data_IF_684115115473
#
_entry.id   IF_684115115473
#
_cell.length_a   1.000
_cell.length_b   1.000
_cell.length_c   1.000
_cell.angle_alpha   90.00
_cell.angle_beta   90.00
_cell.angle_gamma   90.00
#
_symmetry.space_group_name_H-M   'P 1'
#
loop_
_entity.id
_entity.type
_entity.pdbx_description
1 polymer ?
#
# COMPACT_ATOMS: atom_id res chain seq x y z
N UNK A 1 16.54 -77.93 20.19
CA UNK A 1 16.89 -76.21 21.61
C UNK A 1 17.55 -74.70 20.75
N UNK A 2 16.32 -73.83 20.86
CA UNK A 2 17.15 -72.50 20.10
C UNK A 2 16.99 -72.03 18.97
N UNK A 3 16.26 -71.50 18.27
CA UNK A 3 15.94 -70.39 17.72
C UNK A 3 16.80 -69.04 17.14
N UNK A 4 17.60 -68.70 16.30
CA UNK A 4 16.67 -67.68 15.58
C UNK A 4 17.02 -67.33 14.46
N UNK A 5 16.49 -67.24 13.15
CA UNK A 5 15.59 -65.80 12.62
C UNK A 5 16.91 -64.82 11.73
N UNK A 6 17.13 -65.12 10.74
CA UNK A 6 16.95 -63.54 9.76
C UNK A 6 17.20 -64.24 8.25
N UNK A 7 16.30 -63.59 7.53
CA UNK A 7 16.22 -62.69 6.32
C UNK A 7 17.38 -63.16 4.99
N UNK A 8 17.20 -63.35 4.21
CA UNK A 8 16.47 -62.83 2.73
C UNK A 8 17.54 -60.99 2.41
N UNK A 9 18.04 -61.49 1.77
CA UNK A 9 18.21 -60.91 0.23
C UNK A 9 18.39 -59.37 0.12
N UNK A 10 18.69 -58.57 -0.82
CA UNK A 10 18.93 -58.59 -2.32
C UNK A 10 20.27 -57.68 -1.94
N UNK A 11 21.46 -58.02 -3.04
CA UNK A 11 22.67 -57.91 -3.59
C UNK A 11 22.64 -56.16 -4.64
N UNK A 12 22.78 -55.41 -4.97
CA UNK A 12 23.02 -54.45 -6.04
C UNK A 12 23.88 -52.94 -6.04
N UNK A 13 25.13 -52.59 -6.79
CA UNK A 13 25.28 -52.02 -7.90
C UNK A 13 25.05 -50.69 -7.89
N UNK A 14 25.93 -49.86 -7.45
CA UNK A 14 26.55 -48.34 -7.69
C UNK A 14 25.76 -48.47 -9.17
N UNK A 15 25.54 -47.25 -9.50
CA UNK A 15 25.55 -46.36 -10.72
C UNK A 15 25.85 -45.01 -10.58
N UNK A 16 26.89 -44.53 -11.24
CA UNK A 16 27.56 -42.90 -11.08
C UNK A 16 26.73 -42.68 -12.13
N UNK A 17 26.13 -40.92 -11.90
CA UNK A 17 24.98 -40.72 -12.85
C UNK A 17 26.07 -38.74 -12.22
N UNK A 18 27.20 -38.67 -13.12
CA UNK A 18 27.45 -37.21 -13.33
C UNK A 18 26.00 -36.19 -13.97
N UNK A 19 25.79 -35.55 -13.14
CA UNK A 19 24.82 -34.46 -13.91
C UNK A 19 24.94 -33.25 -13.60
N UNK A 20 25.01 -31.74 -14.58
CA UNK A 20 25.82 -30.64 -14.79
C UNK A 20 25.63 -29.38 -14.10
N UNK A 21 26.35 -28.74 -12.96
CA UNK A 21 26.45 -27.80 -12.62
C UNK A 21 26.07 -26.65 -13.71
N UNK A 22 24.93 -26.31 -13.33
CA UNK A 22 24.28 -25.16 -14.23
C UNK A 22 25.03 -23.92 -13.46
N UNK A 23 26.03 -23.43 -13.91
CA UNK A 23 26.27 -22.13 -13.63
C UNK A 23 25.55 -21.09 -14.53
N UNK A 24 24.28 -20.75 -13.65
CA UNK A 24 23.60 -19.40 -14.68
C UNK A 24 24.56 -17.97 -14.04
N UNK A 25 25.71 -18.14 -14.98
CA UNK A 25 25.95 -16.98 -15.51
C UNK A 25 25.50 -16.11 -16.65
N UNK A 26 24.50 -15.55 -16.80
CA UNK A 26 24.56 -15.20 -18.24
C UNK A 26 24.36 -13.26 -18.27
N UNK A 27 25.36 -12.99 -18.92
CA UNK A 27 25.29 -12.01 -18.86
C UNK A 27 25.45 -11.36 -20.36
N UNK A 28 24.14 -10.50 -21.10
CA UNK A 28 23.65 -9.44 -21.73
C UNK A 28 23.78 -10.20 -23.28
N UNK A 29 22.68 -10.04 -23.96
CA UNK A 29 22.74 -9.93 -25.57
C UNK A 29 21.58 -9.54 -26.28
N UNK A 30 20.98 -8.61 -26.53
CA UNK A 30 20.68 -8.18 -27.64
C UNK A 30 19.00 -8.07 -27.74
N UNK A 31 17.61 -7.92 -26.51
CA UNK A 31 16.64 -7.98 -26.82
C UNK A 31 16.24 -6.80 -27.44
N UNK A 32 15.94 -6.49 -29.06
CA UNK A 32 15.29 -5.06 -29.19
C UNK A 32 13.85 -4.53 -28.26
N UNK A 33 15.00 -3.35 -27.92
CA UNK A 33 14.13 -2.43 -26.95
C UNK A 33 12.88 -1.87 -27.98
N UNK A 34 11.95 -2.63 -28.99
CA UNK A 34 10.90 -2.16 -29.52
C UNK A 34 9.79 -1.20 -28.68
N UNK A 35 10.02 0.00 -27.87
CA UNK A 35 9.42 1.03 -27.20
C UNK A 35 10.36 1.92 -26.68
N UNK A 36 11.25 2.77 -27.04
CA UNK A 36 11.69 3.79 -26.23
C UNK A 36 10.83 4.59 -26.77
N UNK A 37 10.10 5.88 -26.20
CA UNK A 37 9.31 6.86 -26.41
C UNK A 37 10.28 7.75 -26.85
N UNK A 38 9.62 8.32 -28.17
CA UNK A 38 10.46 9.21 -29.13
C UNK A 38 11.46 10.17 -28.37
N UNK A 39 11.12 10.49 -27.27
CA UNK A 39 11.65 11.49 -26.43
C UNK A 39 12.17 11.27 -25.11
N UNK A 40 12.52 10.02 -24.46
CA UNK A 40 13.11 9.44 -23.20
C UNK A 40 14.27 10.02 -23.06
N UNK A 41 15.26 9.90 -24.07
CA UNK A 41 16.50 10.43 -23.66
C UNK A 41 16.49 12.43 -23.99
N UNK A 42 15.66 13.00 -23.71
CA UNK A 42 15.72 14.41 -24.30
C UNK A 42 14.84 14.86 -23.32
N UNK A 43 13.54 14.56 -22.85
CA UNK A 43 12.51 14.94 -22.34
C UNK A 43 12.94 15.09 -20.97
N UNK A 44 12.68 16.82 -20.24
CA UNK A 44 13.40 16.62 -19.10
C UNK A 44 11.78 16.13 -18.05
N UNK A 45 12.14 15.92 -16.92
CA UNK A 45 10.84 15.94 -15.94
C UNK A 45 10.07 17.41 -15.70
N UNK A 46 10.62 18.64 -16.18
CA UNK A 46 10.02 20.07 -15.48
C UNK A 46 9.35 20.15 -17.10
N UNK A 47 9.69 19.48 -18.31
CA UNK A 47 9.03 19.54 -19.67
C UNK A 47 7.78 18.83 -19.43
N UNK A 48 7.64 17.93 -18.98
CA UNK A 48 6.60 17.35 -19.15
C UNK A 48 5.08 17.44 -18.36
N UNK A 49 3.82 17.54 -18.77
CA UNK A 49 2.56 17.67 -18.30
C UNK A 49 2.30 16.23 -17.56
N UNK A 50 1.53 15.86 -17.17
CA UNK A 50 0.85 14.73 -16.17
C UNK A 50 -0.43 14.67 -15.42
N UNK A 51 -1.17 14.22 -15.55
CA UNK A 51 -2.71 14.29 -14.56
C UNK A 51 -2.12 13.57 -13.45
N UNK A 52 -2.67 13.94 -12.27
CA UNK A 52 -2.54 13.42 -11.36
C UNK A 52 -4.03 13.07 -10.49
N UNK A 53 -4.02 12.15 -9.69
CA UNK A 53 -5.17 12.09 -8.40
C UNK A 53 -5.05 12.55 -6.82
N UNK A 54 -6.04 13.75 -6.49
CA UNK A 54 -6.23 13.99 -5.11
C UNK A 54 -6.24 12.96 -4.36
N UNK A 55 -5.86 12.98 -3.07
CA UNK A 55 -5.75 11.51 -2.54
C UNK A 55 -6.49 10.38 -2.58
N UNK A 56 -5.28 9.80 -3.75
CA UNK A 56 -5.34 8.45 -4.46
C UNK A 56 -5.54 7.18 -3.82
N UNK A 57 -5.66 7.25 -2.90
CA UNK A 57 -5.79 6.04 -1.98
C UNK A 57 -7.42 6.00 -0.81
N UNK A 58 -8.13 7.27 -1.79
CA UNK A 58 -9.44 7.48 -0.76
C UNK A 58 -10.42 6.76 -1.26
N UNK A 59 -11.78 5.86 -0.23
CA UNK A 59 -12.80 5.63 -0.82
C UNK A 59 -13.48 5.92 0.51
N UNK A 60 -15.16 6.11 -0.57
CA UNK A 60 -15.93 6.71 0.02
C UNK A 60 -16.37 6.19 1.48
N UNK A 61 -16.52 6.75 2.53
CA UNK A 61 -17.05 6.63 3.77
C UNK A 61 -17.91 5.38 3.96
N UNK A 62 -18.04 4.15 4.88
CA UNK A 62 -19.36 3.35 4.23
C UNK A 62 -20.72 3.79 4.51
N UNK A 63 -21.47 3.12 4.29
CA UNK A 63 -23.29 3.92 4.57
C UNK A 63 -23.83 4.31 6.21
N UNK A 64 -23.04 3.74 6.88
CA UNK A 64 -23.70 4.33 8.15
C UNK A 64 -22.79 5.39 8.41
N UNK A 65 -21.26 5.43 8.38
CA UNK A 65 -20.82 6.51 9.14
C UNK A 65 -20.88 7.76 8.06
N UNK A 66 -21.03 7.22 7.06
CA UNK A 66 -21.75 8.59 5.42
C UNK A 66 -22.94 9.29 6.00
N UNK A 67 -24.04 8.15 6.55
CA UNK A 67 -25.10 8.87 6.91
C UNK A 67 -24.90 9.94 8.27
N UNK A 68 -24.32 9.30 9.53
CA UNK A 68 -23.87 10.38 10.40
C UNK A 68 -22.82 10.97 9.90
N UNK A 69 -22.31 11.74 8.91
CA UNK A 69 -21.54 13.02 8.61
C UNK A 69 -22.72 13.38 7.63
N UNK A 70 -23.36 12.80 7.23
CA UNK A 70 -24.85 13.78 6.15
C UNK A 70 -25.47 14.28 7.34
N UNK A 71 -26.00 13.82 8.19
CA UNK A 71 -26.90 14.47 9.50
C UNK A 71 -25.69 15.09 10.15
N UNK A 72 -25.00 15.27 10.66
CA UNK A 72 -24.32 16.30 11.19
C UNK A 72 -23.37 17.73 10.44
N UNK A 73 -22.81 17.27 8.96
CA UNK A 73 -21.90 18.18 8.13
C UNK A 73 -22.12 17.70 6.89
N UNK A 74 -23.51 17.92 6.38
CA UNK A 74 -24.05 17.40 5.13
C UNK A 74 -22.43 17.61 3.64
N UNK A 75 -21.89 19.16 3.84
CA UNK A 75 -20.80 19.73 2.93
C UNK A 75 -19.91 18.85 3.08
N UNK A 76 -19.34 18.31 4.09
CA UNK A 76 -18.45 17.33 4.13
C UNK A 76 -18.59 15.69 3.58
N UNK A 77 -19.69 15.43 3.96
CA UNK A 77 -19.93 14.03 3.10
C UNK A 77 -20.52 13.90 1.69
N UNK A 78 -20.68 15.00 0.98
CA UNK A 78 -20.76 15.10 -0.31
C UNK A 78 -19.41 15.29 -0.75
N UNK A 79 -18.88 15.89 0.02
CA UNK A 79 -16.96 16.74 -0.84
C UNK A 79 -16.46 14.80 -0.19
N UNK A 80 -16.78 13.75 0.34
CA UNK A 80 -15.88 12.66 0.46
C UNK A 80 -16.75 11.49 -0.33
N UNK A 81 -17.95 11.84 -1.19
CA UNK A 81 -18.56 10.85 -1.68
C UNK A 81 -18.45 10.67 -2.82
N UNK A 82 -16.84 9.84 -3.03
CA UNK A 82 -15.78 9.01 -3.87
C UNK A 82 -14.91 8.00 -3.51
N UNK A 83 -14.75 7.47 -4.93
CA UNK A 83 -13.87 6.34 -4.43
C UNK A 83 -13.22 6.42 -5.36
N UNK A 84 -12.09 6.10 -5.17
CA UNK A 84 -10.32 6.25 -6.47
C UNK A 84 -10.59 4.28 -6.51
N UNK A 85 -9.92 4.06 -7.64
CA UNK A 85 -9.23 2.59 -8.26
C UNK A 85 -8.39 2.44 -7.34
N UNK A 86 -7.83 0.98 -7.30
CA UNK A 86 -6.45 0.72 -6.65
C UNK A 86 -5.24 1.37 -7.13
N UNK A 87 -4.32 1.73 -6.36
CA UNK A 87 -3.08 2.82 -7.34
C UNK A 87 -2.48 2.15 -8.83
N UNK A 88 -2.51 0.73 -8.60
CA UNK A 88 -1.74 0.31 -9.67
C UNK A 88 -3.15 0.03 -11.35
N UNK A 89 -4.10 0.41 -10.71
CA UNK A 89 -5.13 0.17 -11.43
C UNK A 89 -5.05 1.85 -12.29
N UNK A 90 -5.28 2.70 -11.25
CA UNK A 90 -5.03 4.04 -11.69
C UNK A 90 -4.13 4.72 -12.66
N UNK A 91 -2.82 3.97 -12.08
CA UNK A 91 -1.55 3.69 -13.56
C UNK A 91 -1.87 2.88 -14.89
N UNK A 92 -2.59 2.15 -14.72
CA UNK A 92 -2.49 1.22 -15.73
C UNK A 92 -3.93 1.63 -16.72
N UNK A 93 -5.31 1.97 -16.39
CA UNK A 93 -6.51 1.83 -16.94
C UNK A 93 -6.56 3.25 -16.70
N UNK A 94 -5.94 4.17 -16.02
CA UNK A 94 -6.18 6.15 -15.86
C UNK A 94 -4.92 6.61 -16.51
N UNK A 95 -3.90 6.15 -16.45
CA UNK A 95 -2.96 6.55 -17.09
C UNK A 95 -2.47 7.42 -15.74
N UNK A 96 -2.62 7.72 -15.00
CA UNK A 96 -2.18 8.12 -13.81
C UNK A 96 -0.46 8.21 -13.34
N UNK A 97 0.10 9.59 -13.16
CA UNK A 97 1.44 9.48 -13.04
C UNK A 97 1.60 10.24 -12.05
N UNK A 98 0.92 11.23 -11.12
CA UNK A 98 1.14 11.89 -10.02
C UNK A 98 0.27 11.01 -8.85
N UNK A 99 0.34 10.67 -8.11
CA UNK A 99 -0.29 10.61 -6.85
C UNK A 99 -0.18 10.72 -5.61
N UNK A 100 -0.98 11.22 -4.37
CA UNK A 100 -0.93 11.66 -3.63
C UNK A 100 -1.52 11.01 -1.85
N UNK A 101 -0.46 10.26 -1.53
CA UNK A 101 -1.01 9.93 -0.29
C UNK A 101 -0.88 10.61 1.20
N UNK A 102 -1.94 10.31 1.96
CA UNK A 102 -1.69 11.01 3.00
C UNK A 102 -0.89 9.79 4.34
N UNK A 103 -0.39 10.55 5.20
CA UNK A 103 0.45 9.60 6.29
C UNK A 103 0.32 10.11 7.46
N UNK A 104 -0.13 9.07 8.16
CA UNK A 104 -0.42 9.53 9.95
C UNK A 104 0.97 8.90 10.61
N UNK A 105 1.59 8.97 11.42
CA UNK A 105 2.65 8.44 12.14
C UNK A 105 2.03 7.53 13.26
N UNK A 106 1.94 6.28 13.33
CA UNK A 106 1.53 5.16 13.92
C UNK A 106 3.09 4.49 14.87
N UNK A 107 4.09 5.05 15.31
CA UNK A 107 5.32 4.28 15.71
C UNK A 107 4.92 3.09 16.66
N UNK A 108 3.90 2.86 17.54
CA UNK A 108 4.01 1.77 18.17
C UNK A 108 2.82 0.64 17.77
N UNK A 109 1.89 1.44 16.79
CA UNK A 109 0.88 0.58 16.37
C UNK A 109 -0.30 1.21 17.03
N UNK A 110 -1.75 0.70 16.58
CA UNK A 110 -2.95 0.81 17.61
C UNK A 110 -3.45 2.16 17.46
N UNK A 111 -3.02 3.04 16.95
CA UNK A 111 -3.32 4.79 17.33
C UNK A 111 -4.42 4.81 16.90
N UNK A 112 -4.92 4.16 15.37
CA UNK A 112 -5.55 4.56 14.49
C UNK A 112 -6.59 3.02 14.47
N UNK A 113 -6.52 2.38 15.19
CA UNK A 113 -7.10 0.96 15.35
C UNK A 113 -8.49 0.91 16.22
N UNK A 114 -8.94 1.77 16.47
CA UNK A 114 -10.42 2.23 16.97
C UNK A 114 -11.04 3.67 16.40
N UNK A 115 -11.91 3.87 15.49
CA UNK A 115 -12.65 4.55 14.73
C UNK A 115 -13.70 5.28 15.45
N UNK A 116 -13.41 6.33 16.19
CA UNK A 116 -14.17 7.58 17.19
C UNK A 116 -15.30 7.47 16.33
N UNK A 117 -15.87 8.09 15.75
CA UNK A 117 -16.86 7.97 14.77
C UNK A 117 -17.91 7.35 14.75
N UNK A 118 -16.82 5.91 14.42
CA UNK A 118 -18.03 4.55 14.70
C UNK A 118 -18.27 4.23 16.13
N UNK A 119 -17.25 4.04 16.99
CA UNK A 119 -17.92 4.08 18.49
C UNK A 119 -18.98 5.32 18.70
N UNK A 120 -18.55 6.18 18.35
CA UNK A 120 -19.99 7.53 18.57
C UNK A 120 -21.46 6.93 18.17
N UNK A 121 -21.34 6.29 17.21
CA UNK A 121 -22.36 6.18 16.43
C UNK A 121 -23.06 5.29 16.57
N UNK A 122 -22.10 4.23 16.98
CA UNK A 122 -22.98 2.41 17.15
C UNK A 122 -22.48 2.42 18.24
N UNK A 123 -21.48 2.31 18.93
CA UNK A 123 -21.10 1.99 20.16
C UNK A 123 -19.78 0.56 19.74
N UNK A 124 -19.27 0.31 18.76
CA UNK A 124 -18.32 -0.47 18.34
C UNK A 124 -17.44 0.38 17.01
N UNK A 125 -16.55 0.78 17.70
CA UNK A 125 -14.97 1.41 16.77
C UNK A 125 -14.13 0.28 16.57
N UNK A 126 -14.28 -0.56 16.79
CA UNK A 126 -13.01 -1.21 16.68
C UNK A 126 -12.85 -1.55 15.26
N UNK A 127 -11.91 -1.53 14.77
CA UNK A 127 -11.22 -1.79 13.02
C UNK A 127 -11.22 -2.99 12.69
N UNK A 128 -10.73 -3.92 13.53
CA UNK A 128 -10.89 -5.53 13.62
C UNK A 128 -9.86 -5.76 12.26
N UNK A 129 -8.69 -4.83 11.60
CA UNK A 129 -7.82 -4.68 10.43
C UNK A 129 -6.21 -4.42 11.47
N UNK A 130 -5.87 -5.58 11.77
CA UNK A 130 -4.44 -5.98 12.12
C UNK A 130 -3.44 -5.24 11.49
N UNK A 131 -3.34 -4.59 10.35
CA UNK A 131 -2.28 -3.65 9.75
C UNK A 131 -2.45 -2.42 10.82
N UNK A 132 -3.72 -1.84 11.34
CA UNK A 132 -3.57 -1.05 11.93
C UNK A 132 -3.15 -0.59 13.11
N UNK A 133 -2.74 -2.38 13.92
CA UNK A 133 -2.30 -2.82 14.96
C UNK A 133 -0.51 -2.21 15.05
N UNK A 134 0.12 -2.85 13.46
CA UNK A 134 1.03 -3.01 13.35
C UNK A 134 2.06 -1.56 13.59
N UNK A 135 3.59 -1.31 14.32
CA UNK A 135 4.06 -0.04 13.82
C UNK A 135 4.19 0.48 12.26
N UNK A 136 4.47 1.80 12.64
CA UNK A 136 4.49 2.53 10.87
C UNK A 136 3.83 3.69 10.84
N UNK A 137 3.34 3.74 9.49
CA UNK A 137 2.31 4.69 8.89
C UNK A 137 1.24 4.52 8.23
N UNK A 138 0.00 4.77 9.21
CA UNK A 138 -1.29 4.78 8.51
C UNK A 138 -1.61 5.80 7.52
N UNK A 139 -2.46 5.48 6.66
CA UNK A 139 -3.04 5.98 5.44
C UNK A 139 -4.51 6.13 5.31
N UNK A 140 -4.86 7.47 5.43
CA UNK A 140 -6.26 7.68 5.85
C UNK A 140 -5.95 9.45 5.12
N UNK A 141 -7.71 9.34 4.73
CA UNK A 141 -8.04 11.24 4.92
C UNK A 141 -8.32 12.18 5.70
N UNK A 142 -8.99 12.09 6.88
CA UNK A 142 -9.27 12.32 8.37
C UNK A 142 -9.75 11.82 9.24
N UNK A 143 -8.81 11.64 10.40
CA UNK A 143 -8.71 10.76 11.38
C UNK A 143 -10.19 10.79 12.12
N UNK A 144 -10.19 9.45 12.53
CA UNK A 144 -11.65 9.02 12.42
C UNK A 144 -12.62 8.86 12.06
N UNK A 145 -12.82 10.30 11.17
CA UNK A 145 -13.93 10.57 9.97
C UNK A 145 -14.12 10.42 9.08
N UNK A 146 -12.89 9.71 8.20
CA UNK A 146 -13.03 9.78 6.86
C UNK A 146 -11.62 8.67 6.94
N UNK A 147 -11.59 7.38 6.77
CA UNK A 147 -10.67 6.60 7.66
C UNK A 147 -10.72 5.01 6.04
N UNK A 148 -11.56 5.07 5.30
CA UNK A 148 -11.31 4.30 3.92
C UNK A 148 -10.39 4.29 3.26
N UNK A 149 -9.50 3.67 2.85
CA UNK A 149 -8.36 3.21 2.15
C UNK A 149 -8.33 2.43 1.29
N UNK A 150 -7.34 2.36 -0.14
CA UNK A 150 -7.44 1.03 -1.02
C UNK A 150 -6.24 0.52 -0.14
N UNK A 151 -5.35 1.27 0.54
CA UNK A 151 -4.18 0.48 0.93
C UNK A 151 -3.99 1.29 2.27
N UNK A 152 -4.15 0.04 3.82
CA UNK A 152 -3.95 0.95 5.04
C UNK A 152 -3.06 1.17 5.71
N UNK A 153 -1.74 1.01 4.68
CA UNK A 153 -0.45 1.55 5.52
C UNK A 153 0.37 1.71 4.19
N UNK A 154 1.25 2.84 5.02
CA UNK A 154 2.04 3.66 3.46
C UNK A 154 3.17 2.31 3.04
N UNK A 155 3.94 1.17 3.62
CA UNK A 155 4.03 0.28 3.58
C UNK A 155 3.54 -0.58 2.67
N UNK A 156 2.23 -0.75 2.21
CA UNK A 156 1.03 -1.57 1.68
C UNK A 156 1.31 -0.44 0.12
N UNK A 157 0.97 0.47 0.76
CA UNK A 157 0.83 1.26 -0.73
C UNK A 157 2.02 1.80 -1.40
N UNK A 158 3.26 2.06 -0.99
CA UNK A 158 4.52 1.67 -1.40
C UNK A 158 4.67 0.38 -1.89
N UNK A 159 3.84 -0.49 -1.73
CA UNK A 159 4.49 -2.03 -2.14
C UNK A 159 3.75 -2.14 -3.46
N UNK A 160 2.71 -1.92 -3.42
CA UNK A 160 1.73 -2.02 -4.69
C UNK A 160 2.66 -0.50 -5.97
N UNK A 161 2.80 0.02 -5.49
CA UNK A 161 3.37 0.79 -6.50
C UNK A 161 4.90 0.72 -7.05
N UNK A 162 5.56 -0.62 -5.93
CA UNK A 162 6.78 -1.40 -6.62
C UNK A 162 6.84 -2.17 -7.64
N UNK A 163 5.42 -3.48 -6.51
CA UNK A 163 5.04 -4.16 -7.93
C UNK A 163 4.43 -3.95 -9.15
N UNK A 164 3.59 -3.24 -9.33
CA UNK A 164 3.23 -2.18 -10.79
C UNK A 164 4.54 -1.64 -11.31
N UNK A 165 5.52 -0.79 -10.81
CA UNK A 165 7.03 -0.22 -11.45
C UNK A 165 7.83 -1.46 -12.36
N UNK A 166 7.82 -2.75 -11.11
CA UNK A 166 8.55 -4.13 -11.45
C UNK A 166 7.83 -4.65 -12.89
N UNK A 167 6.78 -4.67 -12.85
CA UNK A 167 5.95 -5.08 -14.12
C UNK A 167 5.98 -4.59 -15.42
N UNK A 168 6.26 -3.18 -15.34
CA UNK A 168 6.18 -1.79 -15.96
C UNK A 168 7.28 -1.63 -16.36
N UNK A 169 8.94 -1.90 -16.86
CA UNK A 169 9.69 -1.22 -16.65
C UNK A 169 9.89 -0.28 -17.70
N UNK A 170 9.35 0.29 -18.34
CA UNK A 170 9.70 1.39 -19.16
C UNK A 170 7.89 2.28 -18.74
N UNK A 171 7.42 1.96 -17.57
CA UNK A 171 6.55 3.29 -17.48
C UNK A 171 6.75 4.43 -17.35
N UNK A 172 6.79 5.50 -17.86
CA UNK A 172 6.54 7.27 -16.95
C UNK A 172 6.80 7.04 -15.86
N UNK A 173 8.14 8.05 -15.47
CA UNK A 173 8.49 8.29 -13.80
C UNK A 173 7.08 8.71 -12.74
N UNK A 174 6.68 7.81 -11.53
CA UNK A 174 5.50 8.42 -10.94
C UNK A 174 5.84 9.32 -9.65
N UNK A 175 5.45 10.55 -10.02
CA UNK A 175 5.40 11.35 -8.63
C UNK A 175 4.41 11.38 -7.97
N UNK A 176 4.85 10.80 -6.76
CA UNK A 176 4.52 10.76 -5.13
C UNK A 176 4.30 11.64 -4.64
N UNK A 177 3.65 13.05 -4.26
CA UNK A 177 3.32 13.49 -3.18
C UNK A 177 3.27 12.74 -1.60
N UNK A 178 3.38 13.13 -0.38
CA UNK A 178 3.15 12.24 0.72
C UNK A 178 3.20 13.77 1.66
N UNK A 179 2.07 13.44 1.74
CA UNK A 179 1.54 14.63 2.99
C UNK A 179 1.40 14.06 4.14
N UNK A 180 2.18 14.58 4.87
CA UNK A 180 2.52 14.36 6.37
C UNK A 180 1.17 15.25 7.40
N UNK A 181 0.68 14.18 7.85
CA UNK A 181 -0.64 14.81 8.74
C UNK A 181 -0.48 14.68 10.33
N UNK A 182 -0.06 15.91 10.71
CA UNK A 182 -0.40 15.81 12.14
C UNK A 182 -1.39 16.73 13.04
N UNK A 183 -2.40 17.63 11.80
CA UNK A 183 -3.26 18.60 12.75
C UNK A 183 -4.31 18.02 13.61
N UNK A 184 -4.87 18.26 14.60
CA UNK A 184 -6.15 17.93 15.12
C UNK A 184 -7.26 18.22 14.83
N UNK A 185 -8.61 17.72 14.72
CA UNK A 185 -9.66 18.10 14.00
C UNK A 185 -10.67 17.89 15.38
N UNK A 186 -11.67 19.34 14.68
CA UNK A 186 -12.39 19.99 16.24
C UNK A 186 -14.02 18.43 15.46
N UNK A 187 -14.19 17.80 16.71
CA UNK A 187 -15.59 16.94 16.27
C UNK A 187 -16.39 16.89 17.75
N UNK A 188 -17.75 16.61 17.70
CA UNK A 188 -18.61 16.11 18.74
C UNK A 188 -18.35 15.10 19.36
N UNK A 189 -17.20 14.59 19.64
CA UNK A 189 -16.58 13.61 20.29
C UNK A 189 -15.17 13.42 20.58
N UNK A 190 -13.95 12.49 21.14
CA UNK A 190 -12.90 12.68 21.09
C UNK A 190 -12.61 11.71 20.72
N UNK A 191 -11.65 12.07 19.50
CA UNK A 191 -10.71 11.52 18.11
C UNK A 191 -9.14 11.41 18.46
N UNK A 192 -8.49 10.62 17.96
CA UNK A 192 -7.12 10.60 17.95
C UNK A 192 -6.51 11.92 17.90
N UNK A 193 -5.15 11.96 18.64
CA UNK A 193 -4.58 13.71 18.17
C UNK A 193 -3.57 13.02 17.46
N UNK A 194 -3.02 13.29 16.19
CA UNK A 194 -2.26 12.70 15.25
C UNK A 194 -0.60 13.00 16.18
N UNK A 195 0.00 12.25 15.71
CA UNK A 195 1.64 12.87 16.36
C UNK A 195 2.27 13.86 15.15
N UNK A 196 2.56 14.88 16.02
CA UNK A 196 3.24 16.12 14.99
C UNK A 196 4.34 15.37 14.66
N UNK A 197 5.01 15.53 13.21
CA UNK A 197 5.81 15.25 12.71
C UNK A 197 7.08 16.20 12.67
N UNK A 198 8.01 15.95 13.45
CA UNK A 198 9.15 16.82 13.77
C UNK A 198 10.35 16.06 12.87
N UNK A 199 11.27 15.69 13.44
CA UNK A 199 12.43 15.71 12.72
C UNK A 199 12.97 13.68 12.59
N UNK A 200 12.41 12.97 14.02
CA UNK A 200 12.09 11.53 13.86
C UNK A 200 11.25 11.38 13.13
N UNK A 201 10.19 11.70 13.49
CA UNK A 201 8.74 10.91 12.46
C UNK A 201 9.54 11.26 10.33
N UNK A 202 9.74 12.25 10.25
CA UNK A 202 10.14 12.51 9.25
C UNK A 202 11.35 11.85 8.51
N UNK A 203 12.39 11.07 9.57
CA UNK A 203 13.23 10.25 9.09
C UNK A 203 13.06 8.89 9.58
N UNK A 204 12.13 8.64 10.03
CA UNK A 204 11.11 6.98 10.22
C UNK A 204 10.60 7.27 8.70
N UNK A 205 9.76 7.98 7.98
CA UNK A 205 9.46 7.69 6.60
C UNK A 205 9.56 7.48 5.20
#
# INVERSE_FOLDING_TARGET
MQNSRLQRFILGGMVGVAAAFVSACGNSGGGSSQNSYPRDDVLRMHEAQVIGTHNSYHVQPKPDLFAGILALAPPLAEAWQYTHLALAEQFSSQQIRQIEIDVYADPEGGLYANRAAMEFLTGDGASNLPELDEPGFKVLHVQDVDFESTCLTFKSCLREIQVWSAANPQHYPILVLVEAKDEPIEAPFETVIPIVFDAEQLDAL
#
